data_IF_990304797906
#
_entry.id   IF_990304797906
#
_cell.length_a   1.000
_cell.length_b   1.000
_cell.length_c   1.000
_cell.angle_alpha   90.00
_cell.angle_beta   90.00
_cell.angle_gamma   90.00
#
_symmetry.space_group_name_H-M   'P 1'
#
loop_
_entity.id
_entity.type
_entity.pdbx_description
1 polymer ?
#
# COMPACT_ATOMS: atom_id res chain seq x y z
N UNK A 1 -30.02 -29.12 0.80
CA UNK A 1 -29.77 -28.09 1.59
C UNK A 1 -28.51 -28.10 2.66
N UNK A 2 -28.04 -29.21 3.34
CA UNK A 2 -26.82 -28.83 3.45
C UNK A 2 -25.80 -29.05 3.11
N UNK A 3 -25.47 -29.87 1.78
CA UNK A 3 -24.38 -29.84 1.04
C UNK A 3 -24.91 -27.83 0.34
N UNK A 4 -26.28 -27.47 -0.29
CA UNK A 4 -26.06 -26.54 -0.58
C UNK A 4 -25.40 -25.23 0.48
N UNK A 5 -25.80 -25.36 2.04
CA UNK A 5 -24.96 -24.23 2.47
C UNK A 5 -23.39 -24.47 2.73
N UNK A 6 -23.34 -25.72 2.53
CA UNK A 6 -21.59 -25.73 2.77
C UNK A 6 -20.86 -25.46 1.25
N UNK A 7 -21.26 -25.69 0.11
CA UNK A 7 -20.66 -25.16 -0.89
C UNK A 7 -20.87 -23.54 -0.85
N UNK A 8 -22.05 -23.07 -0.59
CA UNK A 8 -22.16 -21.65 -0.57
C UNK A 8 -20.94 -20.58 0.82
N UNK A 9 -21.09 -21.72 1.84
CA UNK A 9 -19.55 -21.53 3.12
C UNK A 9 -18.20 -21.23 1.78
N UNK A 10 -18.15 -22.50 1.54
CA UNK A 10 -16.60 -22.65 1.03
C UNK A 10 -16.37 -21.85 -0.24
N UNK A 11 -17.38 -21.02 -0.76
CA UNK A 11 -17.48 -19.91 -1.73
C UNK A 11 -17.27 -18.79 -1.15
N UNK A 12 -17.45 -18.21 -0.16
CA UNK A 12 -17.67 -17.28 0.83
C UNK A 12 -16.43 -17.22 1.45
N UNK A 13 -15.65 -18.10 1.32
CA UNK A 13 -13.93 -18.01 0.96
C UNK A 13 -13.36 -17.62 -0.11
N UNK A 14 -14.13 -16.69 -0.87
CA UNK A 14 -13.18 -15.87 -1.30
C UNK A 14 -11.97 -15.31 -1.28
N UNK A 15 -11.28 -15.89 -1.59
CA UNK A 15 -9.56 -15.44 -1.66
C UNK A 15 -9.45 -14.24 -1.43
N UNK A 16 -8.99 -14.29 -0.33
CA UNK A 16 -7.63 -13.25 0.48
C UNK A 16 -5.80 -13.70 -0.29
N UNK A 17 -5.79 -13.34 -1.19
CA UNK A 17 -4.53 -13.46 -2.07
C UNK A 17 -3.91 -11.92 -1.47
N UNK A 18 -2.67 -12.69 -1.05
CA UNK A 18 -0.96 -12.10 -1.17
C UNK A 18 -0.56 -11.19 -2.34
N UNK A 19 -0.48 -10.54 -2.30
CA UNK A 19 0.54 -10.47 -3.71
C UNK A 19 1.43 -11.50 -4.04
N UNK A 20 1.63 -11.38 -5.29
CA UNK A 20 2.31 -12.51 -6.14
C UNK A 20 3.98 -12.22 -5.81
N UNK A 21 5.06 -13.27 -5.48
CA UNK A 21 6.42 -12.82 -5.63
C UNK A 21 6.90 -12.43 -6.76
N UNK A 22 7.73 -11.89 -6.26
CA UNK A 22 8.90 -11.13 -7.16
C UNK A 22 9.57 -11.96 -8.28
N UNK A 23 9.61 -12.19 -9.46
CA UNK A 23 10.26 -12.70 -10.50
C UNK A 23 11.58 -12.35 -11.03
N UNK A 24 12.03 -11.34 -10.25
CA UNK A 24 13.55 -10.55 -10.57
C UNK A 24 13.52 -9.48 -9.13
N UNK A 25 14.80 -9.19 -9.23
CA UNK A 25 15.19 -8.64 -7.79
C UNK A 25 14.73 -7.25 -7.91
N UNK A 26 14.45 -6.31 -8.77
CA UNK A 26 13.36 -5.07 -9.13
C UNK A 26 12.90 -5.26 -10.38
N UNK A 27 11.17 -4.47 -10.14
CA UNK A 27 10.86 -3.91 -11.00
C UNK A 27 10.19 -2.82 -10.67
N UNK A 28 11.00 -1.39 -10.49
CA UNK A 28 10.05 0.14 -10.34
C UNK A 28 9.19 0.53 -10.98
N UNK A 29 8.14 0.71 -10.26
CA UNK A 29 7.01 1.76 -11.41
C UNK A 29 7.56 2.42 -12.94
N UNK A 30 7.04 1.77 -13.92
CA UNK A 30 7.40 2.88 -14.86
C UNK A 30 6.67 4.13 -14.80
N UNK A 31 6.83 5.43 -14.22
CA UNK A 31 6.09 6.62 -14.11
C UNK A 31 6.34 7.64 -15.06
N UNK A 32 5.50 8.29 -15.60
CA UNK A 32 4.99 8.58 -16.76
C UNK A 32 4.93 8.48 -18.31
N UNK A 33 5.16 6.75 -18.35
CA UNK A 33 4.66 6.33 -19.82
C UNK A 33 2.96 6.35 -19.48
N UNK A 34 2.16 7.02 -20.34
CA UNK A 34 1.01 6.46 -20.23
C UNK A 34 0.83 5.20 -20.70
N UNK A 35 0.71 3.98 -19.35
CA UNK A 35 0.51 2.56 -20.31
C UNK A 35 -0.40 2.09 -20.74
N UNK A 36 -0.54 2.20 -21.77
CA UNK A 36 -2.06 1.58 -22.72
C UNK A 36 -2.27 -0.02 -22.49
N UNK A 37 -1.46 -0.23 -21.24
CA UNK A 37 -1.76 -1.46 -21.54
C UNK A 37 -2.02 -1.30 -19.31
N UNK A 38 -3.33 -2.59 -18.97
CA UNK A 38 -3.71 -2.43 -17.56
C UNK A 38 -3.21 -4.06 -17.60
N UNK A 39 -2.55 -3.75 -16.31
CA UNK A 39 -1.97 -5.51 -15.81
C UNK A 39 -2.50 -5.45 -14.09
N UNK A 40 -2.75 -6.51 -13.78
CA UNK A 40 -2.38 -7.04 -12.10
C UNK A 40 -1.02 -6.21 -11.48
N UNK A 41 -1.12 -5.24 -10.70
CA UNK A 41 -0.07 -3.92 -10.59
C UNK A 41 -0.01 -3.11 -11.34
N UNK A 42 1.46 -2.57 -11.44
CA UNK A 42 2.34 -1.77 -12.55
C UNK A 42 3.11 -2.55 -13.15
N UNK A 43 3.35 -1.74 -14.70
CA UNK A 43 4.65 -1.99 -15.85
C UNK A 43 5.69 -1.48 -14.94
N UNK A 44 7.32 -2.98 -15.46
CA UNK A 44 8.04 -2.58 -15.02
C UNK A 44 8.62 -1.20 -15.81
N UNK A 45 9.78 -0.30 -15.24
CA UNK A 45 10.47 0.31 -15.88
C UNK A 45 11.31 -0.15 -16.36
N UNK A 46 12.25 0.38 -17.78
CA UNK A 46 13.56 -0.38 -18.69
C UNK A 46 14.47 -0.56 -17.21
N UNK A 47 14.83 -1.57 -17.14
CA UNK A 47 15.74 -1.57 -16.69
C UNK A 47 17.24 -0.88 -16.91
N UNK A 48 17.55 -0.30 -18.09
CA UNK A 48 18.83 0.38 -18.36
C UNK A 48 18.45 1.93 -18.07
N UNK A 49 16.99 2.19 -17.33
CA UNK A 49 17.14 3.58 -16.83
C UNK A 49 16.57 3.41 -15.06
N UNK A 50 16.68 2.25 -15.17
CA UNK A 50 16.52 2.10 -13.40
C UNK A 50 17.93 2.90 -12.75
N UNK A 51 17.52 3.24 -11.64
CA UNK A 51 18.59 4.34 -10.50
C UNK A 51 18.32 4.31 -9.36
N UNK A 52 19.26 4.74 -8.28
CA UNK A 52 18.95 4.65 -7.08
C UNK A 52 17.94 5.47 -6.54
N UNK A 53 17.35 6.35 -6.89
CA UNK A 53 16.02 7.16 -6.89
C UNK A 53 14.61 6.81 -7.16
N UNK A 54 14.74 5.53 -7.95
CA UNK A 54 13.53 4.64 -7.55
C UNK A 54 13.88 4.16 -6.53
N UNK A 55 14.27 3.68 -5.44
CA UNK A 55 14.45 3.14 -4.54
C UNK A 55 14.57 3.96 -2.50
N UNK A 56 14.36 5.29 -3.11
CA UNK A 56 14.27 6.25 -2.41
C UNK A 56 13.08 7.43 -2.05
N UNK A 57 13.04 7.30 -0.81
CA UNK A 57 11.61 8.67 -0.67
C UNK A 57 11.77 9.17 0.30
N UNK A 58 11.35 10.31 0.43
CA UNK A 58 11.22 11.46 1.88
C UNK A 58 10.19 11.79 2.22
N UNK A 59 8.84 11.34 1.00
CA UNK A 59 7.67 12.00 1.64
C UNK A 59 7.50 11.52 3.08
N UNK A 60 7.66 10.59 4.06
CA UNK A 60 7.33 10.15 5.15
C UNK A 60 8.33 11.00 6.43
N UNK A 61 9.67 11.81 5.57
CA UNK A 61 9.85 12.52 6.70
C UNK A 61 9.38 13.80 6.95
N UNK A 62 8.23 14.21 7.03
CA UNK A 62 7.69 15.58 7.34
C UNK A 62 6.49 15.03 7.61
N UNK A 63 5.86 15.16 9.22
CA UNK A 63 4.45 15.59 9.85
C UNK A 63 3.64 15.88 8.87
N UNK A 64 2.24 15.19 8.28
CA UNK A 64 1.41 15.23 7.61
C UNK A 64 0.22 16.78 8.30
N UNK A 65 -0.27 17.48 7.66
CA UNK A 65 -1.05 18.51 8.27
C UNK A 65 -2.42 17.77 8.45
N UNK A 66 -2.82 18.30 10.25
CA UNK A 66 -3.50 17.93 11.20
C UNK A 66 -4.25 18.98 11.12
N UNK A 67 -4.59 20.26 10.84
CA UNK A 67 -5.35 21.46 10.76
C UNK A 67 -6.56 21.11 9.93
N UNK A 68 -7.68 20.11 10.53
CA UNK A 68 -8.75 19.39 9.65
C UNK A 68 -9.85 18.98 10.65
N UNK A 69 -10.53 18.12 10.02
CA UNK A 69 -11.54 18.14 10.99
C UNK A 69 -11.22 17.04 11.74
N UNK A 70 -10.83 15.85 11.27
CA UNK A 70 -10.34 14.73 11.66
C UNK A 70 -8.76 14.45 12.65
N UNK A 71 -8.68 15.77 13.07
CA UNK A 71 -7.31 16.19 13.53
C UNK A 71 -6.17 15.10 13.03
N UNK A 72 -5.74 14.42 11.99
CA UNK A 72 -5.27 13.03 11.78
C UNK A 72 -4.56 13.56 10.43
N UNK A 73 -3.54 12.90 10.29
CA UNK A 73 -3.51 13.18 8.77
C UNK A 73 -2.28 11.41 8.34
N UNK A 74 -2.64 11.05 7.31
CA UNK A 74 -2.12 9.76 7.08
C UNK A 74 -1.89 9.74 5.53
N UNK A 75 0.00 9.91 5.29
CA UNK A 75 0.72 10.18 4.17
C UNK A 75 1.27 8.71 4.05
N UNK A 76 0.68 8.21 2.44
CA UNK A 76 0.84 6.78 2.47
C UNK A 76 1.54 6.85 1.04
N UNK A 77 2.56 5.94 1.44
CA UNK A 77 3.48 5.08 -0.01
C UNK A 77 3.32 3.73 -0.29
N UNK A 78 2.35 3.51 -1.84
CA UNK A 78 2.24 2.48 -2.09
C UNK A 78 3.48 2.50 -3.38
N UNK A 79 3.27 1.46 -4.54
CA UNK A 79 3.90 1.34 -5.46
C UNK A 79 3.49 2.45 -6.15
N UNK A 80 2.24 3.45 -6.28
CA UNK A 80 2.48 4.39 -6.96
C UNK A 80 2.96 5.98 -6.98
N UNK A 81 2.88 5.90 -5.12
CA UNK A 81 3.82 6.94 -4.71
C UNK A 81 4.79 6.60 -4.79
N UNK A 82 5.78 5.54 -4.46
CA UNK A 82 7.19 5.21 -4.35
C UNK A 82 7.53 3.58 -5.33
N UNK A 83 7.99 4.15 -6.68
CA UNK A 83 8.13 2.83 -7.57
C UNK A 83 9.12 1.83 -7.72
N UNK A 84 9.92 1.75 -5.92
CA UNK A 84 10.64 0.93 -5.65
C UNK A 84 9.70 -0.60 -5.48
N UNK A 85 8.48 -0.13 -4.72
CA UNK A 85 8.17 -0.87 -3.68
C UNK A 85 7.00 -2.01 -4.84
N UNK A 86 6.87 -1.44 -6.11
CA UNK A 86 6.13 -2.82 -7.02
C UNK A 86 6.48 -3.94 -6.99
N UNK A 87 6.12 -5.06 -7.41
CA UNK A 87 6.16 -6.25 -6.48
C UNK A 87 6.52 -7.01 -5.66
N UNK A 88 7.02 -6.14 -4.64
CA UNK A 88 7.40 -6.45 -3.70
C UNK A 88 6.60 -6.86 -2.11
N UNK A 89 5.60 -6.27 -2.68
CA UNK A 89 4.66 -6.98 -1.35
C UNK A 89 4.53 -5.74 0.07
N UNK A 90 4.49 -4.72 -0.11
CA UNK A 90 5.29 -4.27 1.01
C UNK A 90 4.83 -2.75 0.32
N UNK A 91 3.57 -1.63 1.66
CA UNK A 91 3.55 -0.67 1.55
C UNK A 91 3.89 -0.28 2.91
N UNK A 92 3.82 1.58 2.79
CA UNK A 92 4.25 2.14 4.42
C UNK A 92 3.58 3.36 4.43
N UNK A 93 2.79 3.77 5.80
CA UNK A 93 2.58 4.97 5.58
C UNK A 93 3.13 5.32 6.65
N UNK A 94 2.58 6.97 7.14
CA UNK A 94 3.07 7.52 8.51
C UNK A 94 1.45 8.16 8.52
N UNK A 95 1.33 8.11 10.29
CA UNK A 95 0.26 8.43 10.21
C UNK A 95 0.62 9.58 11.37
N UNK A 96 0.22 11.19 11.29
CA UNK A 96 -0.01 11.89 12.52
C UNK A 96 -1.25 12.22 12.88
N UNK A 97 -1.24 12.01 14.21
CA UNK A 97 -2.35 12.81 15.07
C UNK A 97 -1.93 13.41 16.36
N UNK A 98 -3.09 14.61 16.24
CA UNK A 98 -3.27 15.18 17.04
C UNK A 98 -4.20 15.08 18.33
N UNK A 99 -3.98 16.00 19.67
CA UNK A 99 -4.68 15.49 20.89
C UNK A 99 -6.11 15.38 20.22
N UNK A 100 -6.73 14.18 20.36
CA UNK A 100 -8.16 13.99 20.54
C UNK A 100 -8.32 13.16 18.71
N UNK A 101 -7.36 13.72 17.89
CA UNK A 101 -7.49 12.67 16.61
C UNK A 101 -7.69 11.75 16.27
N UNK A 102 -8.12 10.95 15.28
CA UNK A 102 -8.71 10.15 15.09
C UNK A 102 -8.42 9.83 12.79
N UNK A 103 -8.26 8.25 12.91
CA UNK A 103 -8.64 7.75 12.14
C UNK A 103 -9.85 6.96 11.97
N UNK A 104 -10.46 7.13 11.26
CA UNK A 104 -11.87 7.03 11.09
C UNK A 104 -12.00 5.32 10.61
N UNK A 105 -12.82 4.77 11.04
CA UNK A 105 -13.13 3.37 10.73
C UNK A 105 -12.79 3.17 9.43
N UNK A 106 -12.15 2.09 9.49
CA UNK A 106 -11.65 1.35 7.84
C UNK A 106 -10.95 0.10 8.00
N UNK A 107 -11.19 -0.64 7.19
CA UNK A 107 -10.20 -1.97 6.66
C UNK A 107 -9.54 -1.81 5.26
N UNK A 108 -8.21 -2.64 5.44
CA UNK A 108 -7.58 -3.07 3.70
C UNK A 108 -8.08 -4.33 4.02
N UNK A 109 -9.06 -4.14 2.51
CA UNK A 109 -8.81 -5.70 1.84
C UNK A 109 -8.08 -6.15 0.87
N UNK A 110 -6.95 -5.91 0.95
CA UNK A 110 -5.39 -7.17 0.67
C UNK A 110 -4.20 -7.18 1.62
N UNK A 111 -4.25 -6.57 2.74
CA UNK A 111 -3.16 -6.66 3.38
C UNK A 111 -3.73 -6.32 5.16
N UNK A 112 -2.53 -7.15 5.77
CA UNK A 112 -2.64 -6.86 7.05
C UNK A 112 -1.80 -5.64 7.79
N UNK A 113 -2.15 -5.06 8.70
CA UNK A 113 -1.10 -4.49 9.40
C UNK A 113 -0.57 -4.05 10.11
N UNK A 114 1.18 -3.50 10.22
CA UNK A 114 1.48 -3.28 11.57
C UNK A 114 1.88 -2.11 11.94
N UNK A 115 1.35 -1.49 13.02
CA UNK A 115 1.63 0.10 13.66
C UNK A 115 2.75 -0.36 14.99
N UNK A 116 4.24 0.80 14.21
CA UNK A 116 4.91 1.16 15.23
C UNK A 116 4.62 2.89 15.78
N UNK A 117 4.57 2.63 16.96
CA UNK A 117 4.43 3.77 17.85
C UNK A 117 5.77 4.84 17.44
N UNK A 118 6.06 5.50 17.10
CA UNK A 118 7.13 6.89 17.10
C UNK A 118 7.18 7.54 17.94
N UNK A 119 6.11 7.89 18.97
CA UNK A 119 5.97 9.23 19.52
C UNK A 119 4.34 9.20 20.08
N UNK A 120 4.49 9.49 21.19
CA UNK A 120 2.96 9.99 22.23
C UNK A 120 2.21 8.24 22.64
N UNK A 121 0.90 8.41 22.60
CA UNK A 121 0.58 6.97 22.76
C UNK A 121 -1.12 7.23 21.90
N UNK A 122 -1.50 6.00 21.33
CA UNK A 122 -2.40 6.15 20.54
C UNK A 122 -3.29 4.66 20.97
#
# INVERSE_FOLDING_TARGET
MKLFFLILFCAIFLTVSSDSDNMQDTCPTAQGEQSIFFINGYPCKNPTEINAQDFKSTKLTVAGDTDNYLQSNVTMLTASEFPGLNTLGLSVSRTDLERDGSVPLHSHPRSSELLFVVSGVV
#
